data_IF_954688998503
#
_entry.id   IF_954688998503
#
_cell.length_a   1.000
_cell.length_b   1.000
_cell.length_c   1.000
_cell.angle_alpha   90.00
_cell.angle_beta   90.00
_cell.angle_gamma   90.00
#
_symmetry.space_group_name_H-M   'P 1'
#
loop_
_entity.id
_entity.type
_entity.pdbx_description
1 polymer ?
#
# COMPACT_ATOMS: atom_id res chain seq x y z
N UNK A 1 -40.42 -8.40 19.90
CA UNK A 1 -38.97 -8.22 19.90
C UNK A 1 -39.11 -7.12 20.96
N UNK A 2 -38.58 -7.35 22.33
CA UNK A 2 -38.72 -6.47 23.26
C UNK A 2 -37.75 -5.64 23.32
N UNK A 3 -38.46 -4.13 22.73
CA UNK A 3 -37.71 -3.06 22.17
C UNK A 3 -36.97 -2.25 23.94
N UNK A 4 -36.09 -1.83 24.17
CA UNK A 4 -35.25 -1.34 25.00
C UNK A 4 -33.95 -1.52 25.34
N UNK A 5 -33.35 -2.78 25.17
CA UNK A 5 -32.37 -3.54 25.40
C UNK A 5 -31.08 -2.69 25.48
N UNK A 6 -30.71 -1.91 24.99
CA UNK A 6 -30.16 -1.07 24.65
C UNK A 6 -30.19 0.54 25.47
N UNK A 7 -29.15 0.68 26.48
CA UNK A 7 -29.63 2.16 27.40
C UNK A 7 -28.55 3.07 26.86
N UNK A 8 -27.37 2.87 26.08
CA UNK A 8 -26.96 3.80 25.99
C UNK A 8 -27.24 5.04 24.84
N UNK A 9 -26.82 6.19 24.59
CA UNK A 9 -26.89 7.06 23.48
C UNK A 9 -25.74 6.63 22.62
N UNK A 10 -26.25 6.98 21.33
CA UNK A 10 -25.50 6.34 20.17
C UNK A 10 -25.69 8.25 19.04
N UNK A 11 -25.04 8.58 18.85
CA UNK A 11 -24.71 9.86 18.13
C UNK A 11 -23.34 9.27 17.27
N UNK A 12 -23.96 8.94 15.47
CA UNK A 12 -23.38 9.14 14.57
C UNK A 12 -22.56 10.28 14.03
N UNK A 13 -20.72 10.23 13.65
CA UNK A 13 -20.59 11.20 12.86
C UNK A 13 -19.44 10.67 11.07
N UNK A 14 -20.38 10.79 10.56
CA UNK A 14 -19.41 10.60 9.05
C UNK A 14 -18.57 11.69 8.75
N UNK A 15 -17.28 10.81 8.39
CA UNK A 15 -16.42 11.75 7.62
C UNK A 15 -16.06 10.61 6.32
N UNK A 16 -15.33 11.56 5.53
CA UNK A 16 -15.17 10.47 3.98
C UNK A 16 -13.52 11.52 3.61
N UNK A 17 -12.54 10.55 3.84
CA UNK A 17 -11.18 11.31 3.87
C UNK A 17 -10.78 10.84 2.26
N UNK A 18 -9.86 11.32 1.42
CA UNK A 18 -9.35 11.14 0.40
C UNK A 18 -9.04 11.87 -0.94
N UNK A 19 -9.95 13.15 -1.20
CA UNK A 19 -9.14 13.92 -2.07
C UNK A 19 -8.00 14.97 -1.27
N UNK A 20 -7.96 15.56 -0.18
CA UNK A 20 -6.32 15.73 0.54
C UNK A 20 -5.55 15.03 0.46
N UNK A 21 -5.96 13.43 0.66
CA UNK A 21 -4.29 12.42 0.49
C UNK A 21 -3.93 12.34 -1.15
N UNK A 22 -4.23 13.04 -1.95
CA UNK A 22 -3.78 12.45 -3.62
C UNK A 22 -3.06 14.02 -3.82
N UNK A 23 -2.64 14.47 -3.48
CA UNK A 23 -1.96 15.69 -3.79
C UNK A 23 -1.23 16.66 -2.68
N UNK A 24 -0.78 15.55 -1.39
CA UNK A 24 0.28 16.27 -0.37
C UNK A 24 1.68 15.59 -0.66
N UNK A 25 2.41 16.22 0.02
CA UNK A 25 3.62 15.80 0.16
C UNK A 25 4.35 14.96 0.03
N UNK A 26 4.58 13.99 -1.14
CA UNK A 26 5.09 12.55 -0.56
C UNK A 26 6.21 12.35 0.36
N UNK A 27 6.31 10.79 0.85
CA UNK A 27 6.95 10.72 2.33
C UNK A 27 8.06 10.60 1.30
N UNK A 28 9.32 10.81 2.07
CA UNK A 28 11.00 10.25 1.80
C UNK A 28 10.60 8.74 1.17
N UNK A 29 10.15 7.92 1.61
CA UNK A 29 10.07 6.60 0.33
C UNK A 29 9.61 6.78 -0.81
N UNK A 30 8.01 7.59 -0.43
CA UNK A 30 7.68 7.75 -1.83
C UNK A 30 8.41 8.68 -3.07
N UNK A 31 8.82 9.45 -2.65
CA UNK A 31 10.03 10.45 -3.01
C UNK A 31 11.04 9.71 -3.93
N UNK A 32 12.19 8.67 -2.70
CA UNK A 32 12.74 8.19 -3.43
C UNK A 32 12.65 7.23 -4.07
N UNK A 33 11.49 6.34 -3.53
CA UNK A 33 10.66 4.88 -4.70
C UNK A 33 10.61 6.09 -6.22
N UNK A 34 10.08 6.89 -6.25
CA UNK A 34 9.54 7.70 -7.71
C UNK A 34 10.42 8.08 -8.49
N UNK A 35 11.62 8.54 -8.08
CA UNK A 35 12.85 9.23 -8.74
C UNK A 35 13.60 7.77 -8.84
N UNK A 36 14.01 6.59 -7.73
CA UNK A 36 14.34 5.40 -8.45
C UNK A 36 13.53 4.82 -9.90
N UNK A 37 12.14 4.79 -9.88
CA UNK A 37 10.88 4.22 -11.16
C UNK A 37 11.73 5.28 -12.34
N UNK A 38 11.65 6.26 -12.28
CA UNK A 38 11.82 7.26 -12.98
C UNK A 38 12.93 7.05 -13.95
N UNK A 39 14.01 7.13 -13.11
CA UNK A 39 15.44 6.72 -13.30
C UNK A 39 15.86 5.39 -14.14
N UNK A 40 15.32 4.30 -13.52
CA UNK A 40 15.42 3.18 -13.99
C UNK A 40 14.30 3.04 -15.58
N UNK A 41 13.48 3.78 -15.91
CA UNK A 41 12.72 3.98 -17.20
C UNK A 41 13.37 4.47 -17.88
N UNK A 42 14.33 5.63 -17.92
CA UNK A 42 15.33 5.87 -18.48
C UNK A 42 16.33 5.11 -19.18
N UNK A 43 16.94 4.64 -17.54
CA UNK A 43 17.85 3.39 -18.56
C UNK A 43 17.70 2.26 -19.37
N UNK A 44 16.32 1.57 -19.20
CA UNK A 44 15.46 0.60 -19.74
C UNK A 44 15.46 1.30 -21.26
N UNK A 45 14.68 2.22 -21.53
CA UNK A 45 14.71 3.20 -22.68
C UNK A 45 16.06 3.58 -23.80
N UNK A 46 17.48 4.11 -22.96
CA UNK A 46 18.56 4.01 -23.37
C UNK A 46 19.77 2.99 -23.81
N UNK A 47 19.12 1.37 -22.79
CA UNK A 47 19.10 0.13 -23.28
C UNK A 47 18.26 -0.40 -24.50
N UNK A 48 17.49 0.62 -24.95
CA UNK A 48 16.72 0.04 -25.96
C UNK A 48 15.66 -1.34 -25.61
N UNK A 49 14.94 -1.39 -24.75
CA UNK A 49 14.08 -2.15 -24.28
C UNK A 49 12.37 -1.57 -24.01
N UNK A 50 11.62 -2.49 -24.37
CA UNK A 50 10.21 -1.67 -24.34
C UNK A 50 9.28 -2.99 -24.04
N UNK A 51 7.92 -2.69 -23.79
CA UNK A 51 7.04 -3.57 -22.97
C UNK A 51 7.26 -3.97 -21.98
N UNK A 52 8.00 -2.87 -20.62
CA UNK A 52 8.60 -3.20 -19.79
C UNK A 52 7.98 -2.19 -18.52
N UNK A 53 7.35 -2.47 -17.28
CA UNK A 53 7.36 -1.42 -16.45
C UNK A 53 8.43 -1.50 -15.56
N UNK A 54 8.70 -0.16 -15.13
CA UNK A 54 10.07 -0.03 -14.39
C UNK A 54 9.79 -0.55 -12.75
N UNK A 55 10.70 -1.06 -12.11
CA UNK A 55 10.38 -1.90 -10.87
C UNK A 55 11.36 -1.42 -9.90
N UNK A 56 11.37 -1.61 -8.87
CA UNK A 56 12.36 -1.71 -7.80
C UNK A 56 11.68 -2.72 -6.41
N UNK A 57 12.61 -2.99 -6.15
CA UNK A 57 12.87 -4.55 -5.25
C UNK A 57 13.14 -3.99 -3.88
N UNK A 58 13.45 -5.03 -3.05
CA UNK A 58 14.13 -5.16 -1.96
C UNK A 58 13.62 -3.93 -0.72
N UNK A 59 12.43 -3.41 -1.26
CA UNK A 59 12.00 -2.12 -0.36
C UNK A 59 12.04 -2.34 1.10
N UNK A 60 11.84 -2.87 1.74
CA UNK A 60 12.28 -2.78 3.37
C UNK A 60 13.41 -2.59 3.54
N UNK A 61 14.99 -2.64 2.37
CA UNK A 61 16.18 -2.40 3.16
C UNK A 61 16.14 -1.11 2.73
N UNK A 62 17.38 0.03 3.21
CA UNK A 62 17.90 1.10 2.78
C UNK A 62 17.84 1.45 1.54
N UNK A 63 17.70 2.36 1.23
CA UNK A 63 17.78 2.62 -0.25
C UNK A 63 18.27 2.34 -1.68
N UNK A 64 19.89 2.20 -0.68
CA UNK A 64 21.00 2.12 -1.22
C UNK A 64 21.00 0.88 -1.81
N UNK A 65 20.39 -0.12 -0.90
CA UNK A 65 20.12 -1.33 -1.24
C UNK A 65 18.84 -2.19 -1.84
N UNK A 66 18.26 -1.29 -2.55
CA UNK A 66 17.18 -1.61 -3.36
C UNK A 66 17.85 -2.22 -4.89
N UNK A 67 16.81 -3.12 -5.35
CA UNK A 67 17.40 -3.88 -6.60
C UNK A 67 16.44 -2.76 -7.94
N UNK A 68 16.77 -2.39 -8.79
CA UNK A 68 16.06 -1.95 -9.76
C UNK A 68 16.22 -2.51 -11.29
N UNK A 69 15.12 -2.56 -11.83
CA UNK A 69 15.10 -3.00 -13.00
C UNK A 69 13.45 -2.77 -14.13
N UNK A 70 13.48 -3.67 -14.62
CA UNK A 70 11.99 -3.77 -15.95
C UNK A 70 11.39 -4.99 -15.43
N UNK A 71 9.90 -5.27 -15.35
CA UNK A 71 9.30 -6.15 -15.33
C UNK A 71 8.43 -6.40 -16.55
N UNK A 72 8.23 -7.34 -17.38
CA UNK A 72 7.10 -7.55 -18.13
C UNK A 72 5.69 -7.17 -18.05
N UNK A 73 5.13 -6.34 -19.05
CA UNK A 73 4.01 -5.54 -18.90
C UNK A 73 3.22 -7.16 -19.07
N UNK A 74 3.51 -8.01 -20.23
CA UNK A 74 2.34 -9.54 -19.81
C UNK A 74 2.32 -10.26 -18.99
N UNK A 75 3.19 -10.33 -18.25
CA UNK A 75 3.23 -10.85 -16.86
C UNK A 75 2.42 -10.56 -16.08
N UNK A 76 1.52 -9.29 -15.79
CA UNK A 76 0.71 -9.04 -15.01
C UNK A 76 -0.73 -8.84 -15.44
N UNK A 77 -0.51 -9.22 -17.38
CA UNK A 77 -1.91 -9.45 -17.73
C UNK A 77 -2.63 -10.60 -17.56
N UNK A 78 -3.89 -10.23 -17.90
CA UNK A 78 -4.91 -11.03 -17.73
C UNK A 78 -6.08 -10.88 -18.73
N UNK A 79 -7.16 -11.97 -18.88
CA UNK A 79 -8.29 -11.76 -20.28
C UNK A 79 -9.40 -11.56 -19.43
N UNK A 80 -9.98 -10.25 -19.23
CA UNK A 80 -11.14 -10.23 -18.67
C UNK A 80 -11.95 -9.68 -19.50
N UNK A 81 -13.36 -10.09 -19.32
CA UNK A 81 -14.72 -9.64 -20.16
C UNK A 81 -15.70 -8.26 -19.55
N UNK A 82 -15.14 -7.18 -20.74
CA UNK A 82 -15.13 -6.20 -20.22
C UNK A 82 -16.76 -5.23 -21.46
N UNK A 83 -17.67 -5.11 -21.20
CA UNK A 83 -18.59 -4.62 -22.20
C UNK A 83 -18.99 -5.52 -23.20
N UNK A 84 -18.99 -6.62 -22.83
CA UNK A 84 -19.15 -7.51 -23.76
C UNK A 84 -18.03 -8.54 -24.73
N UNK A 85 -17.04 -7.67 -24.48
CA UNK A 85 -15.37 -8.13 -25.14
C UNK A 85 -14.80 -8.76 -24.42
N UNK A 86 -13.68 -9.53 -24.78
CA UNK A 86 -12.72 -9.82 -24.13
C UNK A 86 -11.55 -8.78 -24.03
N UNK A 87 -11.03 -8.48 -23.25
CA UNK A 87 -9.95 -7.22 -23.62
C UNK A 87 -8.56 -7.91 -22.34
N UNK A 88 -7.03 -7.84 -22.57
CA UNK A 88 -6.26 -7.74 -21.91
C UNK A 88 -6.28 -6.71 -21.06
N UNK A 89 -6.50 -7.13 -19.51
CA UNK A 89 -6.07 -6.49 -18.93
C UNK A 89 -4.89 -6.44 -17.68
N UNK A 90 -4.66 -5.41 -16.83
CA UNK A 90 -3.39 -6.00 -15.76
C UNK A 90 -4.61 -6.18 -14.17
N UNK A 91 -4.63 -7.03 -13.74
CA UNK A 91 -5.91 -7.53 -13.15
C UNK A 91 -5.36 -6.69 -11.44
N UNK A 92 -6.57 -6.24 -11.35
CA UNK A 92 -6.61 -5.77 -9.32
C UNK A 92 -5.77 -7.31 -8.48
N UNK A 93 -4.80 -6.71 -8.09
CA UNK A 93 -4.19 -7.08 -7.06
C UNK A 93 -5.28 -6.99 -5.37
N UNK A 94 -6.53 -7.66 -5.15
CA UNK A 94 -6.79 -7.35 -3.88
C UNK A 94 -5.96 -8.31 -2.45
N UNK A 95 -6.67 -7.52 -1.30
CA UNK A 95 -6.59 -8.22 0.13
C UNK A 95 -6.26 -9.78 -0.01
N UNK A 96 -5.16 -10.33 -0.11
CA UNK A 96 -5.08 -11.64 0.75
C UNK A 96 -5.03 -11.52 2.01
N UNK A 97 -6.01 -13.10 2.40
CA UNK A 97 -6.89 -13.04 3.62
C UNK A 97 -5.98 -14.08 4.29
N UNK A 98 -4.93 -14.96 3.51
CA UNK A 98 -4.06 -15.72 4.14
C UNK A 98 -2.71 -14.93 4.25
N UNK A 99 -2.80 -13.73 4.01
CA UNK A 99 -1.39 -12.78 3.74
C UNK A 99 -0.97 -12.12 5.43
N UNK A 100 0.18 -11.96 5.40
CA UNK A 100 0.74 -11.11 7.20
C UNK A 100 -0.45 -10.13 7.18
N UNK A 101 -0.51 -9.39 6.40
CA UNK A 101 -0.67 -8.03 6.96
C UNK A 101 -2.30 -8.49 7.60
N UNK A 102 -3.27 -8.90 6.76
CA UNK A 102 -4.87 -9.09 6.88
C UNK A 102 -4.32 -10.34 8.67
N UNK A 103 -3.72 -11.15 8.53
CA UNK A 103 -3.64 -12.35 9.59
C UNK A 103 -3.21 -11.00 10.79
N UNK A 104 -2.28 -10.40 10.75
CA UNK A 104 -1.96 -9.22 11.87
C UNK A 104 -3.29 -8.78 12.56
N UNK A 105 -3.73 -7.90 11.59
CA UNK A 105 -5.42 -7.74 11.86
C UNK A 105 -6.11 -8.58 12.56
N UNK A 106 -6.37 -9.15 12.10
CA UNK A 106 -7.47 -10.85 12.42
C UNK A 106 -7.30 -11.34 13.85
N UNK A 107 -5.73 -10.63 14.14
CA UNK A 107 -5.31 -11.32 15.26
C UNK A 107 -5.72 -10.46 16.79
N UNK A 108 -6.08 -8.83 16.13
CA UNK A 108 -5.75 -7.78 17.40
C UNK A 108 -7.03 -7.21 17.20
N UNK A 109 -8.34 -7.68 16.43
CA UNK A 109 -9.56 -6.88 15.88
C UNK A 109 -10.28 -6.75 17.30
N UNK A 110 -10.54 -8.34 17.69
CA UNK A 110 -11.28 -8.88 18.86
C UNK A 110 -10.58 -7.88 20.13
N UNK A 111 -9.60 -7.80 20.29
CA UNK A 111 -9.76 -6.82 21.30
C UNK A 111 -9.53 -5.05 21.43
N UNK A 112 -9.18 -4.97 19.91
CA UNK A 112 -9.55 -3.60 19.42
C UNK A 112 -10.96 -3.07 19.69
N UNK A 113 -11.93 -4.35 19.06
CA UNK A 113 -13.29 -3.70 19.24
C UNK A 113 -14.26 -3.82 20.35
N UNK A 114 -13.22 -4.24 21.89
CA UNK A 114 -13.74 -3.92 23.40
C UNK A 114 -12.92 -3.11 24.14
N UNK A 115 -11.78 -2.88 23.87
CA UNK A 115 -11.06 -2.09 24.68
C UNK A 115 -10.06 -0.78 23.49
N UNK A 116 -9.74 0.05 24.66
CA UNK A 116 -9.60 1.47 24.06
C UNK A 116 -8.02 1.09 23.66
N UNK A 117 -7.25 0.66 22.49
CA UNK A 117 -6.11 0.60 22.04
C UNK A 117 -5.52 1.66 21.14
N UNK A 118 -5.97 2.72 20.92
CA UNK A 118 -6.23 3.39 19.85
C UNK A 118 -4.18 4.26 19.63
N UNK A 119 -4.59 3.93 18.71
CA UNK A 119 -2.89 4.70 17.93
C UNK A 119 -3.15 6.16 17.52
N UNK A 120 -1.94 7.04 17.84
CA UNK A 120 -2.16 8.54 16.94
C UNK A 120 -1.10 8.61 16.63
N UNK A 121 -1.24 8.86 15.25
CA UNK A 121 0.21 8.64 14.34
C UNK A 121 0.02 10.32 13.92
N UNK A 122 1.28 10.79 13.98
CA UNK A 122 1.65 12.21 14.06
C UNK A 122 1.95 12.36 12.41
N UNK A 123 1.69 13.49 12.12
CA UNK A 123 2.22 13.96 10.98
C UNK A 123 3.28 13.27 10.17
N UNK A 124 3.00 13.54 8.68
CA UNK A 124 4.57 12.77 7.89
C UNK A 124 5.33 14.11 8.57
N UNK A 125 6.99 13.45 8.65
CA UNK A 125 8.55 13.94 9.13
C UNK A 125 9.02 13.52 7.95
N UNK A 126 9.55 14.43 8.03
CA UNK A 126 10.44 14.77 6.49
C UNK A 126 12.31 14.42 7.04
N UNK A 127 12.45 14.94 8.39
CA UNK A 127 13.42 14.85 9.12
C UNK A 127 13.74 14.45 10.54
N UNK A 128 14.39 13.80 11.25
CA UNK A 128 14.63 13.09 11.78
C UNK A 128 14.42 11.49 12.02
N UNK A 129 14.15 10.87 13.39
CA UNK A 129 14.09 9.16 13.41
C UNK A 129 13.33 8.23 12.60
N UNK A 130 12.35 8.81 12.01
CA UNK A 130 11.04 8.53 11.66
C UNK A 130 10.55 8.65 10.39
N UNK A 131 11.38 9.49 9.67
CA UNK A 131 11.26 10.28 8.32
C UNK A 131 11.28 9.43 6.97
N UNK A 132 11.99 8.11 7.56
CA UNK A 132 12.16 7.14 6.23
C UNK A 132 11.44 5.79 6.66
N UNK A 133 10.54 6.12 7.47
CA UNK A 133 9.47 4.80 7.95
C UNK A 133 8.54 4.58 6.54
N UNK A 134 7.95 3.30 6.39
CA UNK A 134 7.44 3.00 5.47
C UNK A 134 5.75 2.16 6.20
N UNK A 135 5.07 2.20 5.26
CA UNK A 135 3.85 1.85 5.71
C UNK A 135 3.56 -0.15 6.20
N UNK A 136 3.01 -0.13 7.30
CA UNK A 136 3.12 -1.49 7.72
C UNK A 136 2.62 -2.17 6.98
N UNK A 137 2.22 -2.67 5.71
CA UNK A 137 1.21 -3.60 4.60
C UNK A 137 2.92 -4.14 3.94
N UNK A 138 3.75 -3.45 3.78
CA UNK A 138 4.94 -3.96 2.66
C UNK A 138 5.65 -4.86 3.83
N UNK A 139 6.10 -3.90 5.39
CA UNK A 139 7.01 -4.73 6.24
C UNK A 139 6.25 -5.84 6.37
N UNK A 140 5.20 -6.29 6.70
CA UNK A 140 4.83 -7.31 6.83
C UNK A 140 4.86 -8.66 5.72
N UNK A 141 4.88 -7.86 4.30
CA UNK A 141 4.56 -8.71 3.35
C UNK A 141 5.83 -9.03 3.36
N UNK A 142 7.21 -8.52 3.64
CA UNK A 142 8.47 -8.55 3.46
C UNK A 142 8.99 -9.32 4.89
N UNK A 143 8.29 -9.65 5.85
CA UNK A 143 8.73 -10.08 7.50
C UNK A 143 9.44 -8.95 7.86
N UNK A 144 9.60 -8.20 7.38
CA UNK A 144 10.78 -6.61 8.33
C UNK A 144 9.97 -6.11 9.57
N UNK A 145 8.81 -6.92 10.05
CA UNK A 145 7.93 -6.82 11.26
C UNK A 145 7.39 -8.28 11.62
N UNK A 146 8.25 -8.54 13.04
CA UNK A 146 7.09 -9.18 14.03
C UNK A 146 5.51 -8.79 14.73
#
# INVERSE_FOLDING_TARGET
>A
MEEGTYKGHFKGQSHFFGYEGRCGLPTNFDATYCYALGYAAGVLLHAGHTGLIASVGNLAAPAKDWIVGGTALTQLMDVERRQGKFKPVIQKAMVALDGAPFKKFASLREEWALQNKYISPGPIQFFGPTADKSNFTLMLELGAMA
#
